data_IF_142283946657
#
_entry.id   IF_142283946657
#
_cell.length_a   1.000
_cell.length_b   1.000
_cell.length_c   1.000
_cell.angle_alpha   90.00
_cell.angle_beta   90.00
_cell.angle_gamma   90.00
#
_symmetry.space_group_name_H-M   'P 1'
#
loop_
_entity.id
_entity.type
_entity.pdbx_description
1 polymer ?
#
# COMPACT_ATOMS: atom_id res chain seq x y z
N UNK A 1 10.73 11.86 -18.50
CA UNK A 1 11.09 12.90 -19.64
C UNK A 1 9.90 13.61 -19.96
N UNK A 2 10.28 14.93 -19.25
CA UNK A 2 9.16 16.10 -18.94
C UNK A 2 8.77 16.63 -20.07
N UNK A 3 9.55 16.74 -21.34
CA UNK A 3 9.29 17.60 -22.23
C UNK A 3 7.92 16.42 -23.17
N UNK A 4 7.69 15.05 -22.67
CA UNK A 4 6.38 15.11 -23.51
C UNK A 4 5.96 14.79 -22.45
N UNK A 5 5.22 15.61 -21.26
CA UNK A 5 3.93 15.97 -20.69
C UNK A 5 3.23 16.86 -21.84
N UNK A 6 4.07 17.68 -22.05
CA UNK A 6 3.31 18.98 -22.55
C UNK A 6 2.51 18.46 -23.70
N UNK A 7 2.81 17.05 -24.45
CA UNK A 7 2.03 16.46 -25.54
C UNK A 7 1.11 15.48 -25.39
N UNK A 8 0.52 15.71 -23.71
CA UNK A 8 -0.14 14.85 -23.21
C UNK A 8 -1.68 16.13 -23.48
N UNK A 9 -1.98 15.61 -24.54
CA UNK A 9 -4.04 16.49 -24.65
C UNK A 9 -4.31 16.06 -23.76
N UNK A 10 -5.31 17.06 -23.07
CA UNK A 10 -6.30 17.48 -21.98
C UNK A 10 -7.20 16.44 -22.31
N UNK A 11 -7.55 15.55 -21.90
CA UNK A 11 -8.53 14.74 -22.14
C UNK A 11 -9.74 14.75 -20.64
N UNK A 12 -11.09 15.11 -20.74
CA UNK A 12 -12.05 15.53 -19.76
C UNK A 12 -13.57 15.26 -20.24
N UNK A 13 -13.67 14.59 -19.28
CA UNK A 13 -15.08 13.66 -18.80
C UNK A 13 -15.80 14.53 -17.96
N UNK A 14 -17.03 14.86 -17.74
CA UNK A 14 -17.89 15.58 -16.76
C UNK A 14 -18.65 14.56 -16.24
N UNK A 15 -18.95 14.08 -15.03
CA UNK A 15 -19.79 13.79 -14.58
C UNK A 15 -20.79 14.15 -13.62
N UNK A 16 -21.84 13.15 -13.83
CA UNK A 16 -23.58 14.03 -13.28
C UNK A 16 -22.78 14.98 -12.19
N UNK A 17 -24.12 15.90 -11.40
CA UNK A 17 -23.73 16.75 -9.94
C UNK A 17 -23.81 15.79 -9.30
N UNK A 18 -24.31 14.93 -9.11
CA UNK A 18 -24.71 14.28 -7.51
C UNK A 18 -23.65 13.10 -7.20
N UNK A 19 -22.77 12.67 -8.59
CA UNK A 19 -22.10 11.91 -8.63
C UNK A 19 -20.61 12.07 -8.28
N UNK A 20 -19.82 11.24 -7.36
CA UNK A 20 -18.91 11.72 -6.88
C UNK A 20 -17.57 10.17 -7.60
N UNK A 21 -16.59 10.50 -7.68
CA UNK A 21 -15.81 9.65 -8.03
C UNK A 21 -15.00 9.03 -6.54
N UNK A 22 -14.93 8.03 -6.42
CA UNK A 22 -14.62 7.57 -5.74
C UNK A 22 -13.38 6.76 -5.34
N UNK A 23 -13.12 5.84 -6.26
CA UNK A 23 -11.61 4.86 -6.59
C UNK A 23 -11.27 5.32 -8.06
N UNK A 24 -10.51 4.89 -8.57
CA UNK A 24 -9.75 5.56 -9.96
C UNK A 24 -8.07 3.64 -9.84
N UNK A 25 -8.59 3.05 -11.08
CA UNK A 25 -7.12 2.38 -11.11
C UNK A 25 -6.76 2.43 -12.68
N UNK A 26 -5.09 2.60 -12.90
CA UNK A 26 -4.87 2.17 -14.25
C UNK A 26 -4.63 0.67 -14.77
N UNK A 27 -5.67 0.40 -15.63
CA UNK A 27 -5.50 -0.83 -15.72
C UNK A 27 -5.23 -1.45 -16.93
N UNK A 28 -4.52 -2.72 -17.62
CA UNK A 28 -4.08 -3.22 -18.79
C UNK A 28 -4.61 -4.79 -18.94
N UNK A 29 -5.86 -4.87 -19.13
CA UNK A 29 -6.86 -6.01 -19.29
C UNK A 29 -6.14 -6.84 -20.77
N UNK A 30 -6.32 -7.96 -21.09
CA UNK A 30 -6.10 -8.90 -22.20
C UNK A 30 -7.06 -8.50 -23.34
N UNK A 31 -6.53 -8.37 -24.39
CA UNK A 31 -8.06 -7.71 -25.01
C UNK A 31 -8.72 -6.66 -25.11
N UNK A 32 -8.51 -5.46 -23.92
CA UNK A 32 -9.18 -4.58 -23.81
C UNK A 32 -8.33 -3.53 -24.82
N UNK A 33 -8.68 -2.09 -24.78
CA UNK A 33 -7.92 -1.18 -25.22
C UNK A 33 -7.39 -0.69 -24.09
N UNK A 34 -5.75 -0.21 -24.51
CA UNK A 34 -4.70 0.22 -23.77
C UNK A 34 -4.03 1.22 -24.00
N UNK A 35 -3.65 2.13 -23.42
CA UNK A 35 -3.81 2.53 -21.97
C UNK A 35 -5.16 2.68 -21.58
N UNK A 36 -6.12 2.13 -20.41
CA UNK A 36 -7.07 2.44 -20.04
C UNK A 36 -6.85 2.71 -18.65
N UNK A 37 -8.54 3.67 -18.11
CA UNK A 37 -7.71 3.65 -16.80
C UNK A 37 -9.32 3.43 -16.30
N UNK A 38 -9.71 2.72 -15.64
CA UNK A 38 -10.73 2.08 -14.68
C UNK A 38 -11.35 3.21 -13.57
N UNK A 39 -12.80 3.60 -13.00
CA UNK A 39 -13.37 4.77 -12.50
C UNK A 39 -14.28 4.04 -12.14
N UNK A 40 -14.41 4.31 -10.39
CA UNK A 40 -15.46 3.58 -9.59
C UNK A 40 -16.25 5.16 -9.11
N UNK A 41 -17.22 5.20 -9.31
CA UNK A 41 -18.24 6.23 -8.98
C UNK A 41 -19.09 5.67 -7.75
N UNK A 42 -19.73 6.97 -7.24
CA UNK A 42 -21.54 6.93 -6.21
C UNK A 42 -21.56 8.18 -6.15
N UNK A 43 -22.91 8.12 -5.98
CA UNK A 43 -24.18 8.87 -6.35
C UNK A 43 -24.79 8.51 -4.82
N UNK A 44 -24.12 9.48 -3.72
CA UNK A 44 -25.05 9.19 -2.41
C UNK A 44 -26.08 10.31 -2.41
N UNK A 45 -26.91 9.37 -1.44
CA UNK A 45 -28.60 10.33 -1.57
C UNK A 45 -29.00 10.19 -0.12
N UNK A 46 -28.04 10.25 0.64
CA UNK A 46 -28.59 10.52 1.78
C UNK A 46 -29.17 9.33 2.64
N UNK A 47 -28.75 9.25 3.66
CA UNK A 47 -28.91 7.78 4.73
C UNK A 47 -30.45 7.11 4.33
N UNK A 48 -31.74 7.33 3.94
CA UNK A 48 -32.61 6.85 3.97
C UNK A 48 -32.50 6.15 2.49
N UNK A 49 -32.27 6.69 1.91
CA UNK A 49 -32.05 6.12 -0.03
C UNK A 49 -30.50 5.81 -0.50
N UNK A 50 -31.14 4.50 -1.09
CA UNK A 50 -30.58 3.41 -1.85
C UNK A 50 -28.91 3.95 -2.34
N UNK A 51 -27.67 4.50 -1.81
CA UNK A 51 -26.53 4.48 -3.15
C UNK A 51 -26.60 3.72 -3.85
N UNK A 52 -26.12 4.77 -4.83
CA UNK A 52 -25.60 4.17 -6.82
C UNK A 52 -24.91 3.90 -6.75
N UNK A 53 -24.23 3.76 -7.68
CA UNK A 53 -22.27 3.58 -8.69
C UNK A 53 -22.27 3.34 -10.03
N UNK A 54 -21.08 3.46 -10.76
CA UNK A 54 -21.22 3.14 -11.81
C UNK A 54 -19.07 2.84 -12.12
N UNK A 55 -19.17 2.10 -12.66
CA UNK A 55 -18.15 1.40 -13.20
C UNK A 55 -17.78 1.57 -14.59
N UNK A 56 -16.99 2.74 -14.82
CA UNK A 56 -16.31 3.42 -16.27
C UNK A 56 -15.15 3.14 -16.31
N UNK A 57 -14.97 2.61 -17.64
CA UNK A 57 -13.68 2.66 -18.19
C UNK A 57 -12.87 3.22 -19.57
N UNK A 58 -12.38 4.62 -19.42
CA UNK A 58 -11.64 5.45 -20.17
C UNK A 58 -10.36 4.54 -20.92
N UNK A 59 -10.40 5.14 -22.58
CA UNK A 59 -9.37 4.82 -23.22
C UNK A 59 -8.61 5.88 -23.86
N UNK A 60 -7.42 6.23 -23.79
CA UNK A 60 -6.95 7.03 -24.56
C UNK A 60 -6.79 6.90 -26.31
N UNK A 61 -6.24 4.82 -26.25
CA UNK A 61 -6.16 4.40 -27.64
C UNK A 61 -6.53 5.27 -28.71
N UNK A 62 -6.10 5.56 -29.64
CA UNK A 62 -6.73 6.06 -30.95
C UNK A 62 -7.51 7.00 -30.73
N UNK A 63 -7.39 8.05 -29.63
CA UNK A 63 -8.79 9.37 -29.41
C UNK A 63 -7.52 10.59 -29.66
N UNK A 64 -8.40 11.55 -30.04
CA UNK A 64 -8.14 13.40 -30.01
C UNK A 64 -8.26 13.80 -28.70
N UNK A 65 -7.24 14.33 -28.20
CA UNK A 65 -7.49 15.27 -27.49
C UNK A 65 -8.82 16.20 -27.06
N UNK A 66 -9.50 15.74 -25.95
CA UNK A 66 -10.93 16.40 -26.05
C UNK A 66 -11.54 15.81 -24.77
N UNK A 67 -13.18 15.97 -25.23
CA UNK A 67 -14.22 14.96 -24.51
C UNK A 67 -14.24 13.84 -24.86
N UNK A 68 -13.64 12.58 -24.06
CA UNK A 68 -13.57 11.43 -23.70
C UNK A 68 -14.64 10.42 -23.55
N UNK A 69 -15.63 10.05 -24.06
CA UNK A 69 -16.61 9.06 -23.38
C UNK A 69 -16.08 7.75 -23.26
N UNK A 70 -16.66 7.06 -22.41
CA UNK A 70 -16.19 6.16 -21.46
C UNK A 70 -16.42 4.90 -22.41
N UNK A 71 -15.31 3.93 -23.05
CA UNK A 71 -15.67 2.55 -23.72
C UNK A 71 -16.21 1.60 -23.37
N UNK A 72 -16.09 1.60 -21.56
CA UNK A 72 -17.18 1.07 -21.08
C UNK A 72 -17.67 1.00 -19.68
N UNK A 73 -19.11 1.37 -19.86
CA UNK A 73 -20.03 1.24 -19.21
C UNK A 73 -20.77 0.72 -18.34
N UNK A 74 -20.96 0.21 -16.97
CA UNK A 74 -22.47 -0.20 -16.21
C UNK A 74 -22.48 0.48 -15.02
N UNK A 75 -23.88 0.51 -14.90
CA UNK A 75 -24.37 1.31 -14.07
C UNK A 75 -25.35 -0.28 -12.66
N UNK A 76 -24.66 0.53 -11.53
CA UNK A 76 -24.82 -0.81 -10.31
C UNK A 76 -25.41 -0.11 -9.28
N UNK A 77 -26.03 -0.89 -8.50
CA UNK A 77 -27.53 -0.37 -7.56
C UNK A 77 -26.60 -0.27 -6.04
N UNK A 78 -25.16 0.00 -6.02
CA UNK A 78 -24.39 -0.14 -4.99
C UNK A 78 -23.30 0.72 -5.31
N UNK A 79 -22.38 1.97 -4.47
CA UNK A 79 -21.63 2.45 -4.69
C UNK A 79 -20.10 1.88 -4.99
N UNK A 80 -19.52 2.27 -6.09
CA UNK A 80 -18.14 1.19 -6.54
C UNK A 80 -16.75 2.23 -5.51
N UNK A 81 -16.32 1.67 -4.19
CA UNK A 81 -15.87 2.73 -3.39
C UNK A 81 -14.05 1.73 -3.74
N UNK A 82 -14.23 0.92 -4.60
CA UNK A 82 -12.71 0.03 -4.62
C UNK A 82 -12.80 -0.17 -6.08
N UNK A 83 -11.69 -0.14 -7.05
CA UNK A 83 -11.59 -0.75 -8.49
C UNK A 83 -10.09 -1.10 -8.59
N UNK A 84 -9.64 -1.81 -9.49
CA UNK A 84 -8.11 -2.40 -9.76
C UNK A 84 -8.50 -3.44 -10.34
N UNK A 85 -6.90 -4.03 -10.89
CA UNK A 85 -7.08 -4.95 -11.37
C UNK A 85 -6.12 -6.17 -10.71
N UNK A 86 -5.95 -7.19 -10.65
CA UNK A 86 -5.00 -8.72 -10.49
C UNK A 86 -5.11 -9.69 -11.87
N UNK A 87 -3.57 -9.78 -12.24
CA UNK A 87 -3.60 -10.48 -13.62
C UNK A 87 -4.87 -9.75 -14.69
N UNK A 88 -5.23 -10.76 -15.21
CA UNK A 88 -6.24 -10.54 -16.35
C UNK A 88 -7.41 -9.99 -16.01
N UNK A 89 -7.87 -9.79 -14.41
CA UNK A 89 -9.23 -9.68 -13.82
C UNK A 89 -9.44 -8.17 -13.63
N UNK A 90 -10.23 -7.99 -14.12
CA UNK A 90 -11.10 -6.27 -13.44
C UNK A 90 -11.53 -6.70 -11.64
N UNK A 91 -11.19 -5.99 -10.96
CA UNK A 91 -11.46 -5.82 -9.67
C UNK A 91 -12.36 -4.99 -9.07
N UNK A 92 -13.97 -4.66 -8.71
CA UNK A 92 -14.60 -3.63 -8.32
C UNK A 92 -15.25 -4.03 -7.13
N UNK A 93 -15.45 -3.50 -6.19
CA UNK A 93 -16.46 -3.05 -5.07
C UNK A 93 -17.67 -3.10 -5.59
N UNK A 94 -19.15 -3.83 -4.90
CA UNK A 94 -20.62 -3.29 -5.17
C UNK A 94 -20.90 -3.67 -3.59
N UNK A 95 -20.95 -2.13 -3.04
CA UNK A 95 -21.53 -2.65 -1.78
C UNK A 95 -19.76 -3.19 -1.16
N UNK A 96 -20.77 -4.38 -0.12
CA UNK A 96 -19.60 -4.87 0.65
C UNK A 96 -19.07 -6.03 0.02
N UNK A 97 -19.41 -6.43 -1.41
CA UNK A 97 -19.07 -7.38 -2.16
C UNK A 97 -17.96 -7.17 -2.93
N UNK A 98 -16.87 -7.69 -3.50
CA UNK A 98 -16.01 -7.64 -4.24
C UNK A 98 -15.96 -8.42 -5.59
N UNK A 99 -16.13 -8.23 -6.74
CA UNK A 99 -16.58 -8.96 -7.97
C UNK A 99 -14.68 -8.86 -8.62
N UNK A 100 -14.94 -10.28 -9.20
CA UNK A 100 -13.38 -10.24 -9.86
C UNK A 100 -14.31 -11.01 -11.34
N UNK A 101 -13.77 -10.10 -12.82
CA UNK A 101 -14.59 -9.85 -13.79
C UNK A 101 -13.64 -10.36 -14.87
N UNK A 102 -14.17 -10.70 -15.85
CA UNK A 102 -13.43 -11.21 -16.72
C UNK A 102 -13.71 -10.43 -18.48
N UNK A 103 -13.14 -10.04 -19.13
CA UNK A 103 -13.16 -9.36 -20.40
C UNK A 103 -13.71 -10.30 -21.65
N UNK A 104 -14.40 -11.09 -22.17
CA UNK A 104 -14.81 -11.98 -22.82
C UNK A 104 -16.15 -11.33 -23.41
N UNK A 105 -16.07 -11.56 -25.14
CA UNK A 105 -17.20 -11.17 -25.82
C UNK A 105 -17.65 -9.83 -25.70
N UNK A 106 -16.60 -9.10 -25.96
CA UNK A 106 -17.45 -7.60 -25.70
C UNK A 106 -17.66 -7.07 -24.35
N UNK A 107 -18.01 -7.90 -23.21
CA UNK A 107 -18.37 -7.68 -21.96
C UNK A 107 -17.43 -8.04 -20.66
N UNK A 108 -17.38 -7.74 -19.76
CA UNK A 108 -17.35 -8.03 -18.66
C UNK A 108 -18.29 -9.12 -17.84
N UNK A 109 -17.75 -10.20 -17.38
CA UNK A 109 -18.05 -11.30 -16.87
C UNK A 109 -18.02 -11.43 -15.63
N UNK A 110 -18.96 -12.04 -14.48
CA UNK A 110 -18.48 -11.95 -12.98
C UNK A 110 -18.33 -13.48 -13.12
N UNK A 111 -16.31 -13.59 -12.33
CA UNK A 111 -15.93 -15.13 -12.63
C UNK A 111 -16.14 -15.71 -11.16
N UNK A 112 -16.02 -14.51 -10.32
CA UNK A 112 -15.64 -15.12 -8.91
C UNK A 112 -16.33 -13.97 -7.91
N UNK A 113 -16.43 -14.38 -6.61
CA UNK A 113 -16.97 -12.84 -5.46
C UNK A 113 -16.07 -13.36 -4.31
N UNK A 114 -15.80 -12.03 -3.45
CA UNK A 114 -15.60 -12.18 -2.16
C UNK A 114 -16.41 -11.16 -1.61
N UNK A 115 -17.34 -11.60 -0.55
CA UNK A 115 -17.59 -11.42 0.86
C UNK A 115 -16.71 -10.35 1.38
N UNK A 116 -17.25 -9.31 1.59
CA UNK A 116 -15.88 -8.20 2.51
C UNK A 116 -17.17 -8.14 3.78
N UNK A 117 -16.70 -7.24 4.75
CA UNK A 117 -17.23 -6.68 5.73
C UNK A 117 -18.09 -5.66 5.90
N UNK A 118 -17.74 -4.51 5.90
CA UNK A 118 -18.68 -3.28 5.53
C UNK A 118 -18.61 -2.39 4.52
N UNK A 119 -17.13 -2.22 4.01
CA UNK A 119 -17.20 -1.35 2.98
C UNK A 119 -15.69 -1.31 3.06
N UNK A 120 -15.27 -1.96 1.72
CA UNK A 120 -13.88 -1.76 1.07
C UNK A 120 -13.70 -0.89 0.56
N UNK A 121 -12.12 0.04 1.88
CA UNK A 121 -11.60 1.05 1.85
C UNK A 121 -10.89 1.35 0.85
N UNK A 122 -10.19 0.34 0.59
CA UNK A 122 -8.70 -0.18 -0.24
C UNK A 122 -7.97 -1.40 -0.74
N UNK A 123 -7.85 -1.74 -1.94
CA UNK A 123 -7.41 -2.68 -2.03
C UNK A 123 -5.92 -2.83 -2.34
N UNK A 124 -5.26 -3.86 -2.26
CA UNK A 124 -3.60 -4.42 -3.01
C UNK A 124 -3.52 -5.72 -3.76
N UNK A 125 -2.98 -6.28 -4.56
CA UNK A 125 -2.50 -7.38 -4.82
C UNK A 125 -0.88 -7.85 -5.12
N UNK A 126 -0.36 -8.98 -4.56
CA UNK A 126 0.71 -9.45 -4.81
C UNK A 126 0.61 -11.01 -5.66
N UNK A 127 1.23 -11.01 -6.85
CA UNK A 127 0.39 -12.54 -7.31
C UNK A 127 -0.87 -13.01 -7.24
N UNK A 128 -1.27 -13.83 -6.55
CA UNK A 128 -2.16 -14.55 -6.16
C UNK A 128 -2.69 -14.12 -4.82
N UNK A 129 -1.91 -13.35 -4.21
CA UNK A 129 -3.09 -12.85 -2.92
C UNK A 129 -3.42 -11.60 -3.06
N UNK A 130 -4.29 -10.92 -2.21
CA UNK A 130 -5.04 -10.03 -2.08
C UNK A 130 -5.06 -9.17 -0.55
N UNK A 131 -5.13 -8.16 -0.93
CA UNK A 131 -5.23 -7.23 0.85
C UNK A 131 -6.67 -6.67 0.59
N UNK A 132 -7.76 -6.69 1.34
CA UNK A 132 -8.80 -5.85 1.72
C UNK A 132 -8.87 -4.80 2.92
N UNK A 133 -8.72 -3.67 2.44
CA UNK A 133 -8.89 -2.76 3.69
C UNK A 133 -10.40 -2.43 3.99
N UNK A 134 -11.00 -2.36 5.27
CA UNK A 134 -12.36 -2.17 5.53
C UNK A 134 -12.36 -1.19 6.55
N UNK A 135 -13.02 -0.14 6.40
CA UNK A 135 -13.87 1.11 7.10
C UNK A 135 -14.26 0.65 8.77
N UNK A 136 -14.26 -0.58 9.20
CA UNK A 136 -14.34 -0.84 10.26
C UNK A 136 -13.96 -2.00 11.02
N UNK A 137 -13.67 -2.90 9.77
CA UNK A 137 -13.61 -4.73 10.60
C UNK A 137 -11.48 -4.67 10.13
N UNK A 138 -10.94 -3.79 9.87
CA UNK A 138 -9.25 -3.95 9.77
C UNK A 138 -8.86 -4.38 8.23
N UNK A 139 -8.03 -5.35 8.02
CA UNK A 139 -7.66 -6.48 6.58
C UNK A 139 -8.17 -7.38 6.56
N UNK A 140 -8.64 -7.77 5.45
CA UNK A 140 -9.11 -9.75 5.09
C UNK A 140 -7.78 -10.00 4.20
N UNK A 141 -6.65 -10.25 4.69
CA UNK A 141 -6.02 -11.53 3.34
C UNK A 141 -6.45 -12.61 2.82
N UNK A 142 -6.45 -12.56 1.49
CA UNK A 142 -7.29 -13.30 0.78
C UNK A 142 -5.91 -13.93 -0.35
N UNK A 143 -6.61 -15.28 -0.50
CA UNK A 143 -5.85 -16.09 -1.73
C UNK A 143 -6.84 -16.21 -3.00
N UNK A 144 -6.18 -15.41 -4.47
CA UNK A 144 -6.71 -16.65 -5.24
C UNK A 144 -6.08 -17.99 -5.78
N UNK A 145 -7.21 -18.93 -6.41
CA UNK A 145 -7.01 -19.84 -6.34
C UNK A 145 -7.90 -20.32 -7.33
N UNK A 146 -7.13 -20.51 -8.27
CA UNK A 146 -7.69 -21.25 -10.10
C UNK A 146 -6.97 -22.49 -10.42
N UNK A 147 -8.03 -23.56 -10.23
CA UNK A 147 -7.95 -24.90 -10.51
C UNK A 147 -7.98 -25.36 -12.07
N UNK A 148 -7.13 -25.74 -12.15
CA UNK A 148 -6.88 -25.28 -14.02
C UNK A 148 -7.85 -26.83 -14.27
N UNK A 149 -7.84 -28.01 -13.80
CA UNK A 149 -8.40 -29.18 -14.14
C UNK A 149 -10.00 -29.25 -13.56
N UNK A 150 -10.39 -28.38 -12.53
CA UNK A 150 -11.96 -28.42 -12.39
C UNK A 150 -12.27 -26.85 -12.60
N UNK A 151 -11.82 -25.99 -13.67
CA UNK A 151 -11.91 -24.72 -14.22
C UNK A 151 -12.98 -23.47 -13.00
N UNK A 152 -12.55 -24.28 -11.42
CA UNK A 152 -13.33 -23.84 -10.38
C UNK A 152 -11.94 -22.51 -10.01
N UNK A 153 -12.94 -21.78 -9.63
CA UNK A 153 -12.02 -20.43 -9.10
C UNK A 153 -12.82 -20.03 -8.47
N UNK A 154 -11.60 -19.20 -6.96
CA UNK A 154 -12.21 -19.45 -5.85
C UNK A 154 -11.08 -18.20 -4.94
N UNK A 155 -11.77 -17.60 -4.08
CA UNK A 155 -11.30 -16.72 -3.59
C UNK A 155 -11.27 -16.98 -1.90
N UNK A 156 -10.29 -17.77 -1.21
CA UNK A 156 -10.33 -18.15 0.13
C UNK A 156 -9.63 -17.15 1.13
N UNK A 157 -9.94 -16.53 2.31
CA UNK A 157 -9.74 -15.75 3.24
C UNK A 157 -8.87 -16.71 3.60
N UNK A 158 -7.80 -16.39 3.91
CA UNK A 158 -6.36 -17.23 4.43
C UNK A 158 -6.94 -16.36 6.06
N UNK A 159 -6.61 -14.67 6.34
CA UNK A 159 -6.77 -14.49 7.52
C UNK A 159 -7.06 -13.19 7.74
N UNK A 160 -7.39 -12.46 8.67
CA UNK A 160 -8.18 -11.40 8.95
C UNK A 160 -7.31 -10.73 10.37
N UNK A 161 -7.07 -9.22 10.44
CA UNK A 161 -7.12 -8.41 11.48
C UNK A 161 -8.11 -8.74 12.97
N UNK A 162 -7.45 -8.96 14.05
CA UNK A 162 -8.00 -9.43 15.17
C UNK A 162 -9.63 -8.26 15.31
N UNK A 163 -10.66 -9.01 15.66
CA UNK A 163 -12.03 -8.46 15.26
C UNK A 163 -12.51 -8.37 16.32
N UNK A 164 -11.77 -8.07 17.53
CA UNK A 164 -12.10 -7.35 19.12
C UNK A 164 -12.07 -6.31 19.25
N UNK A 165 -10.85 -5.91 18.03
CA UNK A 165 -10.09 -4.26 17.55
C UNK A 165 -11.74 -3.76 16.16
N UNK A 166 -12.08 -2.63 16.51
CA UNK A 166 -12.71 -1.60 14.92
C UNK A 166 -11.09 -0.66 14.68
N UNK A 167 -11.04 -0.96 14.01
CA UNK A 167 -9.77 -0.50 12.80
C UNK A 167 -10.32 -0.26 11.59
N UNK A 168 -10.19 1.17 11.17
CA UNK A 168 -10.64 2.21 10.17
C UNK A 168 -9.74 2.17 9.16
N UNK A 169 -9.69 1.05 8.11
CA UNK A 169 -8.32 1.15 6.92
C UNK A 169 -8.67 2.24 6.14
N UNK A 170 -7.60 3.41 5.85
CA UNK A 170 -7.68 4.45 4.96
C UNK A 170 -6.87 3.38 3.06
N UNK A 171 -5.69 2.96 3.97
CA UNK A 171 -5.21 2.09 3.00
C UNK A 171 -4.40 0.55 3.34
N UNK A 172 -4.51 -0.20 2.62
CA UNK A 172 -3.47 -1.35 2.80
C UNK A 172 -2.42 -1.89 1.91
N UNK A 173 -1.35 -2.00 2.24
CA UNK A 173 -0.69 -2.60 1.13
C UNK A 173 0.28 -3.57 2.00
N UNK A 174 1.31 -4.41 0.76
CA UNK A 174 2.34 -5.72 0.56
C UNK A 174 3.61 -4.36 1.28
N UNK A 175 4.27 -5.15 2.14
CA UNK A 175 5.77 -4.74 1.99
C UNK A 175 6.38 -5.94 1.88
N UNK A 176 7.68 -5.92 1.11
CA UNK A 176 8.29 -7.51 0.69
C UNK A 176 10.00 -7.18 1.15
N UNK A 177 10.06 -8.52 2.02
CA UNK A 177 11.79 -8.64 2.37
C UNK A 177 11.92 -9.70 2.16
N UNK A 178 12.97 -9.94 0.77
CA UNK A 178 12.95 -11.21 0.00
C UNK A 178 11.54 -12.20 0.41
N UNK A 179 11.88 -13.25 1.22
CA UNK A 179 10.96 -14.52 1.38
C UNK A 179 10.23 -14.23 2.02
N UNK A 180 10.06 -13.19 2.82
CA UNK A 180 9.29 -12.38 4.24
C UNK A 180 7.92 -11.65 3.45
N UNK A 181 6.45 -11.66 3.69
CA UNK A 181 5.79 -10.83 3.26
C UNK A 181 4.98 -10.30 4.79
N UNK A 182 5.44 -8.74 4.49
CA UNK A 182 4.31 -8.09 5.70
C UNK A 182 3.20 -7.19 4.80
N UNK A 183 1.96 -7.60 5.35
CA UNK A 183 0.81 -6.70 5.44
C UNK A 183 0.24 -5.44 6.03
N UNK A 184 0.32 -4.48 5.65
CA UNK A 184 0.52 -2.94 5.89
C UNK A 184 -1.10 -2.49 5.90
N UNK A 185 -1.80 -1.98 7.04
CA UNK A 185 -2.54 -1.61 7.33
C UNK A 185 -2.26 0.10 7.67
N UNK A 186 -3.23 1.47 7.00
CA UNK A 186 -2.70 2.67 7.31
C UNK A 186 -4.12 2.95 7.81
N UNK A 187 -4.52 3.47 9.34
CA UNK A 187 -5.42 3.56 9.97
C UNK A 187 -6.04 5.24 9.61
N UNK A 188 -6.99 5.76 10.02
CA UNK A 188 -7.48 6.75 10.09
C UNK A 188 -6.64 7.82 11.49
N UNK A 189 -6.02 7.26 12.31
CA UNK A 189 -5.59 7.92 13.28
C UNK A 189 -4.26 8.39 12.90
N UNK A 190 -3.41 7.56 11.86
CA UNK A 190 -2.57 8.32 11.45
C UNK A 190 -1.50 7.31 12.19
N UNK A 191 -1.72 5.56 12.35
CA UNK A 191 -1.04 4.66 12.58
C UNK A 191 -0.87 3.59 11.49
N UNK A 192 0.22 3.11 11.56
CA UNK A 192 0.89 2.07 10.63
C UNK A 192 0.86 1.10 11.36
N UNK A 193 0.07 -0.18 10.86
CA UNK A 193 -0.15 -1.39 11.49
C UNK A 193 0.62 -2.38 10.56
N UNK A 194 1.49 -2.97 10.79
CA UNK A 194 1.98 -4.49 10.25
C UNK A 194 2.02 -5.43 10.69
N UNK A 195 1.37 -6.55 10.14
CA UNK A 195 1.46 -7.76 10.14
C UNK A 195 1.65 -8.54 9.14
N UNK A 196 1.45 -10.33 9.76
CA UNK A 196 2.21 -11.30 9.03
C UNK A 196 1.57 -12.39 9.15
N UNK A 197 1.82 -13.09 7.99
CA UNK A 197 0.79 -14.38 8.04
C UNK A 197 1.78 -15.43 8.50
N UNK A 198 0.90 -16.10 9.70
CA UNK A 198 1.72 -17.55 9.85
C UNK A 198 0.96 -18.53 9.70
N UNK A 199 1.14 -19.58 8.56
CA UNK A 199 0.16 -20.81 8.24
C UNK A 199 0.95 -21.80 9.73
N UNK A 200 -0.31 -22.21 9.82
CA UNK A 200 0.03 -23.60 11.07
C UNK A 200 0.33 -22.89 12.57
N UNK A 201 -0.28 -21.41 12.53
CA UNK A 201 -0.04 -20.78 14.51
C UNK A 201 -0.31 -21.75 15.30
N UNK A 202 0.30 -22.34 16.30
CA UNK A 202 -0.20 -22.91 17.49
C UNK A 202 -1.10 -22.58 18.32
N UNK A 203 -1.48 -21.33 17.86
CA UNK A 203 -2.25 -20.38 19.14
C UNK A 203 -4.52 -20.55 18.57
N UNK A 204 -4.67 -19.98 20.00
CA UNK A 204 -6.01 -20.22 20.46
C UNK A 204 -6.84 -19.96 19.27
N UNK A 205 -5.93 -19.17 18.41
CA UNK A 205 -7.25 -18.64 16.96
C UNK A 205 -6.45 -19.23 15.97
N UNK A 206 -5.65 -19.64 15.83
CA UNK A 206 -5.50 -20.55 14.24
C UNK A 206 -4.68 -19.76 13.34
N UNK A 207 -5.04 -20.03 12.10
CA UNK A 207 -4.36 -19.06 11.09
C UNK A 207 -5.47 -18.20 10.72
N UNK A 208 -6.50 -18.33 11.62
CA UNK A 208 -7.78 -17.15 11.15
C UNK A 208 -7.13 -15.93 11.34
N UNK A 209 -6.32 -15.82 12.18
CA UNK A 209 -5.68 -14.42 12.27
C UNK A 209 -4.70 -14.02 11.84
N UNK A 210 -4.33 -12.60 11.67
CA UNK A 210 -3.19 -11.67 11.38
C UNK A 210 -2.51 -11.99 12.82
N UNK A 211 -0.92 -11.90 12.97
CA UNK A 211 -0.11 -11.50 13.96
C UNK A 211 0.19 -10.43 13.46
N UNK A 212 0.45 -9.62 15.09
CA UNK A 212 0.38 -8.14 14.43
C UNK A 212 1.92 -8.30 15.11
N UNK A 213 2.80 -7.27 14.02
CA UNK A 213 3.62 -7.38 14.00
C UNK A 213 4.43 -6.13 14.77
N UNK A 214 4.03 -4.82 14.32
CA UNK A 214 4.02 -3.65 14.65
C UNK A 214 2.79 -2.69 14.58
N UNK A 215 3.15 -1.74 15.50
CA UNK A 215 2.18 -0.19 15.46
C UNK A 215 3.48 0.89 15.49
N UNK A 216 2.82 1.63 14.54
CA UNK A 216 4.12 3.08 14.13
C UNK A 216 3.15 4.04 14.17
N UNK A 217 3.03 5.56 14.91
CA UNK A 217 2.20 6.41 14.76
C UNK A 217 2.95 7.09 14.16
N UNK A 218 2.44 7.35 13.05
CA UNK A 218 3.07 8.13 11.59
C UNK A 218 2.50 10.06 11.88
N UNK A 219 1.74 10.32 12.69
CA UNK A 219 1.46 11.50 13.40
C UNK A 219 0.00 12.23 12.12
N UNK A 220 -0.27 11.50 11.13
CA UNK A 220 -1.19 12.37 10.32
C UNK A 220 -1.96 10.96 9.50
N UNK A 221 -2.98 10.40 9.21
CA UNK A 221 -3.43 9.79 8.03
C UNK A 221 -2.96 9.91 6.71
N UNK A 222 -2.43 8.61 6.77
CA UNK A 222 -2.13 8.29 5.22
C UNK A 222 -3.41 7.48 4.26
N UNK A 223 -3.64 8.16 3.02
CA UNK A 223 -4.66 7.36 2.07
C UNK A 223 -4.28 7.37 1.24
N UNK A 224 -2.77 7.35 0.76
CA UNK A 224 -2.42 6.74 -0.83
C UNK A 224 -1.21 6.24 -0.30
N UNK A 225 -0.86 4.93 -0.50
CA UNK A 225 0.36 3.94 -0.51
C UNK A 225 0.83 3.42 -1.58
N UNK A 226 2.08 3.22 -2.07
CA UNK A 226 2.75 2.88 -3.09
C UNK A 226 3.55 1.85 -2.44
N UNK A 227 3.58 0.82 -3.32
CA UNK A 227 4.55 -0.79 -3.19
C UNK A 227 5.60 -0.34 -4.25
N UNK A 228 6.88 -0.06 -4.19
CA UNK A 228 7.92 0.54 -5.13
C UNK A 228 8.91 -0.25 -4.72
N UNK A 229 9.64 -1.11 -5.65
CA UNK A 229 10.98 -2.01 -6.03
C UNK A 229 11.65 -1.26 -5.98
N UNK A 230 12.59 -1.56 -4.44
CA UNK A 230 13.89 -0.10 -3.72
C UNK A 230 15.22 -1.07 -4.23
N UNK A 231 15.06 -2.56 -3.83
CA UNK A 231 16.31 -3.91 -4.18
C UNK A 231 15.84 -4.82 -4.79
N UNK A 232 16.29 -5.50 -5.73
CA UNK A 232 16.23 -6.54 -5.64
C UNK A 232 15.74 -7.85 -4.89
N UNK A 233 14.11 -8.63 -4.22
CA UNK A 233 13.66 -8.88 -3.23
C UNK A 233 13.57 -8.34 -2.26
N UNK A 234 13.48 -6.53 -2.07
CA UNK A 234 12.77 -5.60 -1.55
C UNK A 234 12.16 -4.72 -2.26
N UNK A 235 10.78 -5.13 -1.44
CA UNK A 235 9.57 -3.90 -1.98
C UNK A 235 9.56 -3.24 -0.63
N UNK A 236 9.64 -1.60 -0.71
CA UNK A 236 8.99 -0.45 0.06
C UNK A 236 8.29 -0.05 0.03
N UNK A 237 7.60 0.46 1.22
CA UNK A 237 6.46 1.70 0.96
C UNK A 237 6.35 3.03 0.78
N UNK A 238 5.79 3.83 -0.32
CA UNK A 238 6.08 5.19 0.05
C UNK A 238 4.25 5.18 0.16
N UNK A 239 3.89 5.96 1.23
CA UNK A 239 2.84 6.37 1.71
C UNK A 239 3.25 8.14 1.57
N UNK A 240 1.80 8.78 1.22
CA UNK A 240 1.20 10.46 1.33
C UNK A 240 0.96 10.90 2.74
N UNK A 241 1.04 11.58 3.28
CA UNK A 241 0.52 11.82 4.63
C UNK A 241 -0.68 13.21 4.42
N UNK A 242 -1.72 12.89 5.04
CA UNK A 242 -2.61 13.97 5.17
C UNK A 242 -1.98 15.57 5.56
N UNK A 243 -1.00 15.44 6.31
CA UNK A 243 -0.07 16.43 6.72
C UNK A 243 1.10 17.03 5.46
N UNK A 244 0.78 16.70 4.40
CA UNK A 244 1.81 17.28 3.39
C UNK A 244 3.12 16.43 2.64
N UNK A 245 3.73 15.27 3.69
CA UNK A 245 4.57 14.83 4.13
C UNK A 245 4.56 13.16 3.31
N UNK A 246 5.68 12.88 2.45
CA UNK A 246 5.93 11.42 2.51
C UNK A 246 7.10 10.81 2.98
N UNK A 247 6.24 9.94 3.41
CA UNK A 247 6.67 9.11 3.86
C UNK A 247 7.35 7.41 3.78
N UNK A 248 8.53 6.89 4.15
CA UNK A 248 8.92 5.66 3.39
C UNK A 248 9.20 4.14 4.72
N UNK A 249 8.10 3.16 4.59
CA UNK A 249 8.32 2.40 5.44
C UNK A 249 9.22 1.49 4.44
N UNK A 250 10.33 1.14 4.52
CA UNK A 250 11.39 0.24 3.91
C UNK A 250 12.10 -1.18 5.47
N UNK A 251 11.18 -2.24 4.24
CA UNK A 251 12.01 -3.48 5.46
C UNK A 251 13.16 -3.83 5.61
N UNK A 252 14.03 -3.72 6.15
CA UNK A 252 15.54 -4.32 6.51
C UNK A 252 15.70 -5.54 6.99
N UNK A 253 16.95 -5.94 7.10
CA UNK A 253 17.22 -6.98 7.32
C UNK A 253 17.51 -7.09 8.82
N UNK A 254 17.50 -8.30 9.84
CA UNK A 254 17.13 -8.46 11.12
C UNK A 254 18.72 -7.89 12.03
N UNK A 255 19.73 -7.95 11.28
CA UNK A 255 21.06 -7.70 11.78
C UNK A 255 21.33 -5.92 11.60
N UNK A 256 21.07 -5.64 10.21
CA UNK A 256 20.50 -4.15 10.19
C UNK A 256 19.77 -3.67 10.96
N UNK A 257 18.32 -4.42 11.51
CA UNK A 257 17.47 -3.96 12.24
C UNK A 257 18.40 -3.91 13.74
N UNK A 258 19.09 -4.65 14.32
CA UNK A 258 19.18 -4.54 15.27
C UNK A 258 20.30 -3.81 15.70
N UNK A 259 21.00 -3.33 14.71
CA UNK A 259 21.86 -2.29 14.71
C UNK A 259 21.33 -1.03 14.69
N UNK A 260 20.30 -0.94 13.57
CA UNK A 260 19.50 0.67 13.85
C UNK A 260 18.41 0.88 15.23
N UNK A 261 18.15 -0.46 15.70
CA UNK A 261 17.34 0.08 16.84
C UNK A 261 18.22 0.50 17.68
N UNK A 262 19.49 -0.35 18.00
CA UNK A 262 20.43 0.23 19.28
C UNK A 262 20.70 1.45 19.08
N UNK A 263 21.52 1.53 17.75
CA UNK A 263 21.78 3.13 17.74
C UNK A 263 20.89 3.98 17.95
N UNK A 264 19.50 3.81 17.16
CA UNK A 264 18.68 4.91 17.97
C UNK A 264 18.17 4.91 19.22
N UNK A 265 18.54 4.18 19.99
CA UNK A 265 18.72 3.96 21.26
C UNK A 265 19.55 5.00 22.55
N UNK A 266 20.67 4.62 21.51
CA UNK A 266 21.98 5.67 21.72
C UNK A 266 21.70 7.19 21.75
N UNK A 267 20.48 7.57 20.40
CA UNK A 267 20.50 8.72 20.12
C UNK A 267 19.34 9.26 21.01
N UNK A 268 18.46 8.49 21.25
CA UNK A 268 17.24 9.26 21.91
C UNK A 268 17.75 9.06 23.54
N UNK A 269 18.49 8.84 24.24
CA UNK A 269 19.16 8.76 25.77
C UNK A 269 19.63 10.15 25.93
N UNK A 270 21.01 10.12 24.61
CA UNK A 270 22.46 11.36 24.31
C UNK A 270 21.87 12.45 24.06
N UNK A 271 21.01 12.43 22.93
CA UNK A 271 20.90 13.79 22.04
C UNK A 271 19.44 14.62 22.91
N UNK A 272 19.63 16.22 22.93
CA UNK A 272 18.38 17.17 23.32
C UNK A 272 17.56 16.66 22.49
N UNK A 273 16.30 17.08 22.63
CA UNK A 273 15.26 17.40 21.80
C UNK A 273 14.80 18.18 21.54
N UNK A 274 14.30 18.58 20.33
CA UNK A 274 13.31 20.25 20.03
C UNK A 274 12.40 20.14 21.19
N UNK A 275 11.76 21.03 22.15
CA UNK A 275 10.99 21.29 22.90
C UNK A 275 11.11 19.90 24.23
N UNK A 276 11.85 19.38 24.49
CA UNK A 276 12.14 17.59 25.41
C UNK A 276 11.02 16.93 25.45
N UNK A 277 10.70 16.88 23.84
CA UNK A 277 9.65 15.93 23.40
C UNK A 277 10.17 14.37 23.22
N UNK A 278 9.79 13.12 23.93
CA UNK A 278 10.51 11.65 23.61
C UNK A 278 9.99 11.73 21.78
N UNK A 279 10.47 11.26 21.19
CA UNK A 279 10.41 10.77 19.66
C UNK A 279 10.15 9.56 20.05
N UNK A 280 10.24 8.70 20.75
CA UNK A 280 9.65 7.50 21.02
C UNK A 280 8.50 7.16 21.34
N UNK A 281 8.15 8.21 22.64
CA UNK A 281 6.70 8.11 23.24
C UNK A 281 5.58 8.96 21.70
N UNK A 282 6.23 9.71 20.86
CA UNK A 282 5.62 10.03 19.96
C UNK A 282 4.71 9.14 18.89
N UNK A 283 6.15 8.29 18.48
CA UNK A 283 5.51 6.95 17.93
C UNK A 283 4.81 6.02 18.31
N UNK A 284 4.80 5.98 19.57
CA UNK A 284 3.97 4.81 20.30
C UNK A 284 2.66 4.93 20.43
N UNK A 285 1.98 4.38 19.63
CA UNK A 285 0.27 4.08 20.06
C UNK A 285 0.15 2.76 20.39
N UNK A 286 -0.42 2.98 20.97
CA UNK A 286 -1.06 1.38 22.04
C UNK A 286 -1.99 0.70 21.00
N UNK A 287 -2.24 1.42 19.59
CA UNK A 287 -3.21 1.24 18.68
C UNK A 287 -4.66 0.53 20.08
N UNK A 288 -5.30 -0.22 18.94
CA UNK A 288 -6.61 -1.10 19.38
C UNK A 288 -6.04 -2.05 20.52
N UNK A 289 -6.75 -1.95 22.00
CA UNK A 289 -6.69 -2.73 22.71
C UNK A 289 -5.97 -4.40 22.56
N UNK A 290 -6.72 -4.61 21.40
CA UNK A 290 -6.75 -6.37 21.03
C UNK A 290 -5.36 -6.63 20.57
N UNK A 291 -4.83 -5.17 19.85
CA UNK A 291 -3.44 -6.00 18.85
C UNK A 291 -2.44 -6.05 20.06
N UNK A 292 -2.80 -7.49 20.47
CA UNK A 292 -1.82 -8.65 21.78
C UNK A 292 0.07 -7.68 21.53
N UNK A 293 0.19 -6.86 22.47
CA UNK A 293 1.36 -6.10 22.60
C UNK A 293 2.19 -5.49 21.71
N UNK A 294 1.89 -4.22 21.53
CA UNK A 294 3.27 -3.77 20.60
C UNK A 294 4.26 -3.92 20.48
N UNK A 295 4.45 -4.75 19.42
CA UNK A 295 6.34 -5.22 19.17
C UNK A 295 7.05 -4.21 18.24
N UNK A 296 8.21 -3.82 18.95
CA UNK A 296 8.75 -2.99 18.44
C UNK A 296 9.69 -3.72 16.93
N UNK A 297 9.04 -3.46 15.97
CA UNK A 297 9.38 -3.87 14.94
C UNK A 297 9.43 -3.23 13.89
N UNK A 298 8.84 -1.55 13.96
CA UNK A 298 9.29 -0.32 13.28
C UNK A 298 10.27 0.97 13.78
N UNK A 299 10.95 1.37 13.19
CA UNK A 299 11.79 2.47 13.81
C UNK A 299 11.94 3.54 13.44
N UNK A 300 12.25 4.50 13.70
CA UNK A 300 12.00 5.94 13.35
C UNK A 300 13.16 6.46 12.81
N UNK A 301 13.57 6.48 11.44
CA UNK A 301 14.99 6.36 10.77
C UNK A 301 15.20 7.88 10.70
N UNK A 302 14.18 9.01 11.01
CA UNK A 302 14.60 10.48 10.70
C UNK A 302 15.68 10.97 11.92
N UNK A 303 16.43 10.09 13.30
CA UNK A 303 17.43 10.12 13.99
C UNK A 303 18.93 9.65 13.32
N UNK A 304 18.68 8.30 12.84
CA UNK A 304 19.64 8.25 11.72
C UNK A 304 20.43 9.50 10.88
N UNK A 305 19.20 10.44 10.69
CA UNK A 305 20.05 10.88 9.39
C UNK A 305 20.91 12.27 10.55
N UNK A 306 20.22 12.54 11.81
CA UNK A 306 21.34 13.40 13.16
C UNK A 306 22.84 12.52 12.96
N UNK A 307 22.68 11.32 13.33
CA UNK A 307 23.65 10.51 13.61
C UNK A 307 24.84 11.00 12.43
N UNK A 308 24.78 11.34 11.16
CA UNK A 308 24.92 10.92 10.35
C UNK A 308 26.20 12.67 9.99
N UNK A 309 25.51 13.73 10.50
CA UNK A 309 25.40 14.80 10.75
C UNK A 309 26.37 15.22 12.15
N UNK A 310 26.59 14.28 12.95
CA UNK A 310 27.11 14.28 14.22
C UNK A 310 28.65 14.60 13.73
N UNK A 311 29.51 15.48 14.86
CA UNK A 311 30.75 15.67 14.72
C UNK A 311 31.35 14.40 14.90
N UNK A 312 32.87 14.15 14.05
CA UNK A 312 33.25 13.18 13.97
C UNK A 312 34.10 12.70 15.50
N UNK A 313 34.43 13.69 16.29
CA UNK A 313 34.47 12.81 17.94
C UNK A 313 33.38 12.17 18.63
N UNK A 314 32.01 12.80 18.25
CA UNK A 314 30.72 11.98 18.35
C UNK A 314 30.30 11.06 18.47
N UNK A 315 30.33 10.78 16.81
CA UNK A 315 30.42 9.87 16.24
C UNK A 315 30.75 8.69 16.67
N UNK A 316 32.76 9.10 16.64
CA UNK A 316 32.95 7.39 17.11
C UNK A 316 33.08 7.23 18.90
N UNK A 317 32.81 7.78 19.48
CA UNK A 317 32.17 7.65 21.08
C UNK A 317 30.95 7.05 21.41
N UNK A 318 29.75 7.03 19.58
CA UNK A 318 28.70 6.29 19.90
C UNK A 318 29.34 4.97 19.50
N UNK A 319 30.18 4.85 18.06
CA UNK A 319 30.49 3.97 17.32
C UNK A 319 31.30 3.11 18.06
N UNK A 320 32.09 3.16 19.63
CA UNK A 320 32.81 3.05 20.59
C UNK A 320 32.06 1.92 21.78
N UNK A 321 30.99 2.68 21.88
CA UNK A 321 29.66 2.24 22.75
C UNK A 321 29.41 0.98 21.94
N UNK A 322 28.93 1.04 20.82
CA UNK A 322 28.48 -0.01 19.97
C UNK A 322 29.28 -1.24 19.72
N UNK A 323 30.89 -0.71 19.70
CA UNK A 323 31.98 -1.95 19.76
C UNK A 323 32.10 -2.18 18.07
N UNK A 324 31.11 -1.02 17.37
CA UNK A 324 31.35 -1.41 15.66
C UNK A 324 32.30 -0.23 15.41
N UNK A 325 33.03 -0.24 13.87
CA UNK A 325 33.33 1.15 12.98
C UNK A 325 32.32 1.68 12.43
N UNK A 326 32.25 3.11 12.70
CA UNK A 326 31.56 4.73 12.23
C UNK A 326 31.39 4.07 10.70
N UNK A 327 32.39 3.44 9.58
CA UNK A 327 31.72 2.87 8.09
C UNK A 327 30.85 1.81 8.55
N UNK A 328 30.86 0.72 9.67
CA UNK A 328 30.03 -0.46 9.72
C UNK A 328 28.63 0.21 10.13
N UNK A 329 28.94 1.15 10.88
CA UNK A 329 27.40 2.00 11.20
C UNK A 329 26.71 2.50 10.19
N UNK A 330 27.60 3.50 9.30
CA UNK A 330 27.09 4.06 7.73
C UNK A 330 26.49 3.27 7.35
N UNK A 331 27.14 1.92 6.67
CA UNK A 331 26.48 0.87 5.67
C UNK A 331 25.86 0.44 6.47
N UNK A 332 25.48 -0.27 7.34
CA UNK A 332 23.76 -0.68 8.02
C UNK A 332 22.70 0.21 8.16
N UNK A 333 22.96 1.79 8.17
CA UNK A 333 22.06 2.60 8.14
C UNK A 333 21.93 3.32 6.68
N UNK A 334 22.05 3.11 6.24
CA UNK A 334 22.37 3.98 4.34
C UNK A 334 21.31 2.93 3.71
N UNK A 335 20.70 2.00 3.82
CA UNK A 335 19.45 1.53 3.16
C UNK A 335 18.31 2.36 3.57
N UNK A 336 18.33 2.66 5.41
CA UNK A 336 17.39 3.43 5.97
C UNK A 336 17.27 4.85 5.56
N UNK A 337 18.50 5.09 4.93
CA UNK A 337 18.71 6.84 4.35
C UNK A 337 18.56 7.49 3.37
N UNK A 338 18.99 6.10 2.12
CA UNK A 338 19.23 6.57 0.50
C UNK A 338 17.76 6.10 0.07
N UNK A 339 16.93 5.30 0.89
CA UNK A 339 15.56 4.85 0.21
C UNK A 339 15.58 4.84 -1.46
N UNK A 340 16.57 4.16 -2.02
CA UNK A 340 17.31 4.03 -3.52
C UNK A 340 16.03 3.42 -4.23
N UNK A 341 15.31 3.71 -5.10
CA UNK A 341 13.91 3.50 -5.82
C UNK A 341 14.92 3.17 -7.09
N UNK A 342 15.04 1.80 -6.76
CA UNK A 342 15.48 1.25 -8.03
C UNK A 342 14.84 0.82 -9.46
N UNK A 343 13.55 1.71 -9.23
CA UNK A 343 12.17 1.66 -10.09
C UNK A 343 11.85 2.84 -10.90
N UNK A 344 12.73 4.02 -10.86
CA UNK A 344 12.54 4.99 -11.67
C UNK A 344 13.54 5.64 -12.52
N UNK A 345 12.85 4.26 -13.64
CA UNK A 345 13.26 4.14 -15.03
C UNK A 345 14.92 5.06 -15.32
N UNK A 346 16.27 4.51 -14.89
CA UNK A 346 17.12 5.29 -15.86
C UNK A 346 16.52 5.72 -17.35
N UNK A 347 16.39 6.60 -18.33
CA UNK A 347 16.36 6.65 -19.43
C UNK A 347 17.22 6.17 -19.92
N UNK A 348 17.12 4.83 -21.15
CA UNK A 348 17.83 5.06 -21.60
C UNK A 348 18.80 5.75 -22.29
N UNK A 349 20.14 6.50 -22.08
CA UNK A 349 20.61 7.50 -22.99
C UNK A 349 20.92 6.48 -24.01
N UNK A 350 20.31 7.31 -25.28
CA UNK A 350 20.26 6.66 -26.45
C UNK A 350 21.84 6.66 -27.02
N UNK A 351 22.33 5.30 -26.80
CA UNK A 351 23.59 5.21 -27.93
C UNK A 351 23.39 5.18 -29.45
N UNK A 352 22.89 6.40 -30.23
CA UNK A 352 22.90 6.34 -31.31
C UNK A 352 24.47 5.52 -31.86
N UNK A 353 23.59 4.50 -32.47
CA UNK A 353 24.54 3.51 -33.66
C UNK A 353 24.61 4.04 -34.75
N UNK A 354 25.03 5.47 -35.49
CA UNK A 354 24.81 5.39 -37.15
C UNK A 354 24.81 4.13 -37.55
N UNK A 355 24.15 3.32 -38.27
CA UNK A 355 24.55 2.79 -39.39
C UNK A 355 25.16 3.63 -40.48
N UNK A 356 26.28 2.96 -41.15
CA UNK A 356 27.00 3.34 -41.96
C UNK A 356 26.07 1.82 -43.22
#
# INVERSE_FOLDING_TARGET
DVKGLAKLGRYRFSFDIDEHVLCLAWITIPGFPSPSVAVGTGVNTGEDLTSRGRVLIFSTKDREPGVIPPVYQRSLKTPVTVIGQSGSYLIHSEGFKIFFERWENSSFNKVAFFDGSMCVTSMSSIKNFLLFGDLRKGIDFVQWKEETASQTRNLRRLSRSPPSSSMTVLACEFVVCQKSLGLVALDHTGSAHLFSYSPHSDGREGDQLLRSCATFSMGFPCRAALRLQAEPGVQSLLMASGGGELLCLRPIDDQAYRTVATLLGLLATRLPFRGGLNPRAFRHNDGPPALVAPRKNIEDAVLLRVFAFLSAPLQRLIAEKMRLSVAAIMKATMPCATCQLFSLKQVPSGSGSAAK
#
